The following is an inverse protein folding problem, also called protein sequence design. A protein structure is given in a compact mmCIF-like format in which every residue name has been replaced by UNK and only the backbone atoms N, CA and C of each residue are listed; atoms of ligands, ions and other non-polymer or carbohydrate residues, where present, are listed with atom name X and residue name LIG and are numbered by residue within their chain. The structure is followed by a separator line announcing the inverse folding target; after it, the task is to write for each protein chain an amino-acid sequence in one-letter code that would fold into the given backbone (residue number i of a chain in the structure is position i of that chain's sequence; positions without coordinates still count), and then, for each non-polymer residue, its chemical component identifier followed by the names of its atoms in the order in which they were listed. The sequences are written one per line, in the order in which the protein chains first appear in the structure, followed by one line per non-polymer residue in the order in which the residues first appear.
data_IF_611033853398
#
_entry.id   IF_611033853398
#
_cell.length_a   1.000
_cell.length_b   1.000
_cell.length_c   1.000
_cell.angle_alpha   90.00
_cell.angle_beta   90.00
_cell.angle_gamma   90.00
#
_symmetry.space_group_name_H-M   'P 1'
#
loop_
_entity.id
_entity.type
_entity.pdbx_description
1 polymer ?
#
# COMPACT_ATOMS: atom_id res chain seq x y z
N UNK A 1 18.20 0.33 -18.73
CA UNK A 1 18.58 -0.29 -17.53
C UNK A 1 17.29 -0.38 -17.18
N UNK A 2 17.35 -1.79 -16.32
CA UNK A 2 15.42 -2.06 -15.81
C UNK A 2 15.42 -1.16 -14.29
N UNK A 3 14.16 -0.56 -14.50
CA UNK A 3 13.58 -0.16 -13.14
C UNK A 3 12.70 -1.29 -12.73
N UNK A 4 12.92 -1.93 -11.69
CA UNK A 4 11.38 -2.59 -11.14
C UNK A 4 10.68 -1.48 -9.84
N UNK A 5 9.36 -0.95 -9.71
CA UNK A 5 8.73 -0.77 -9.66
C UNK A 5 7.38 -1.50 -9.07
N UNK A 6 7.74 -1.79 -7.40
CA UNK A 6 6.86 -2.61 -6.58
C UNK A 6 5.33 -1.42 -6.03
N UNK A 7 4.59 -1.71 -6.54
CA UNK A 7 3.47 -0.91 -6.06
C UNK A 7 1.93 -1.51 -5.56
N UNK A 8 1.62 -1.05 -4.29
CA UNK A 8 1.03 -1.78 -3.87
C UNK A 8 -0.87 -1.90 -4.11
N UNK A 9 -1.52 -2.38 -4.78
CA UNK A 9 -2.38 -3.14 -4.97
C UNK A 9 -3.53 -2.24 -4.13
N UNK A 10 -3.42 -2.09 -3.00
CA UNK A 10 -4.38 -0.91 -2.66
C UNK A 10 -4.35 0.62 -2.73
N UNK A 11 -3.17 0.56 -3.04
CA UNK A 11 -3.00 1.96 -4.08
C UNK A 11 -3.60 2.49 -5.14
N UNK A 12 -3.86 1.43 -5.67
CA UNK A 12 -4.95 1.68 -7.12
C UNK A 12 -6.52 2.29 -6.62
N UNK A 13 -7.07 2.24 -5.61
CA UNK A 13 -8.23 2.79 -5.55
C UNK A 13 -7.84 4.42 -5.13
N UNK A 14 -7.06 5.34 -5.21
CA UNK A 14 -6.65 6.66 -5.22
C UNK A 14 -6.88 7.19 -6.30
N UNK A 15 -7.24 8.28 -6.14
CA UNK A 15 -7.48 9.02 -6.95
C UNK A 15 -6.69 9.88 -7.58
N UNK A 16 -5.95 10.40 -6.94
CA UNK A 16 -4.80 10.62 -7.00
C UNK A 16 -4.03 11.79 -5.98
N UNK A 17 -2.55 11.58 -5.83
CA UNK A 17 -1.29 11.43 -4.91
C UNK A 17 0.05 11.31 -5.13
N UNK A 18 0.86 11.63 -4.71
CA UNK A 18 2.14 11.60 -4.26
C UNK A 18 2.26 10.16 -3.75
N UNK A 19 3.36 9.32 -4.52
CA UNK A 19 3.99 8.39 -4.11
C UNK A 19 4.89 8.14 -2.66
N UNK A 20 4.56 8.04 -1.74
CA UNK A 20 5.67 7.29 -0.64
C UNK A 20 5.82 5.63 -0.27
N UNK A 21 7.37 5.90 -0.31
CA UNK A 21 8.26 4.73 -0.56
C UNK A 21 9.63 4.78 -0.44
N UNK A 22 10.14 3.77 -0.64
CA UNK A 22 11.75 3.55 -0.62
C UNK A 22 12.28 3.17 -1.62
N UNK A 23 13.22 3.76 -1.95
CA UNK A 23 14.39 3.10 -3.67
C UNK A 23 15.29 2.62 -2.50
N UNK A 24 15.50 1.35 -3.36
CA UNK A 24 16.90 0.38 -2.95
C UNK A 24 18.06 0.43 -4.00
N UNK A 25 18.48 1.21 -3.94
CA UNK A 25 19.57 1.59 -5.00
C UNK A 25 20.59 0.17 -5.55
N UNK A 26 21.02 -0.51 -4.60
CA UNK A 26 21.51 -2.09 -5.32
C UNK A 26 20.90 -2.86 -5.77
N UNK A 27 19.38 -2.69 -5.81
CA UNK A 27 18.42 -3.08 -6.92
C UNK A 27 18.02 -2.78 -8.11
N UNK A 28 18.07 -1.36 -8.51
CA UNK A 28 17.58 -0.26 -9.17
C UNK A 28 16.10 -0.61 -8.98
N UNK A 29 15.57 -0.99 -7.67
CA UNK A 29 14.25 -0.75 -7.52
C UNK A 29 13.71 -0.07 -5.86
N UNK A 30 12.03 0.53 -6.81
CA UNK A 30 11.52 1.46 -5.49
C UNK A 30 10.06 0.43 -5.38
N UNK A 31 9.98 0.41 -4.22
CA UNK A 31 9.10 0.38 -3.47
C UNK A 31 8.27 0.99 -2.79
N UNK A 32 6.76 1.42 -3.41
CA UNK A 32 5.73 1.96 -3.11
C UNK A 32 5.22 1.10 -1.63
N UNK A 33 5.30 2.21 -0.56
CA UNK A 33 4.19 1.85 0.17
C UNK A 33 2.66 2.19 0.92
N UNK A 34 2.65 3.48 0.33
CA UNK A 34 1.59 4.33 0.18
C UNK A 34 1.22 5.20 -0.69
N UNK A 35 -0.06 6.04 -0.62
CA UNK A 35 -0.09 7.10 -1.90
C UNK A 35 -0.40 8.21 -0.57
N UNK A 36 -0.08 9.38 -0.85
CA UNK A 36 -0.74 10.69 -0.06
C UNK A 36 -1.58 11.34 -1.05
N UNK A 37 -3.36 11.77 -0.33
CA UNK A 37 -3.91 11.57 -1.68
C UNK A 37 -3.74 13.29 -1.25
N UNK A 38 -3.77 13.90 -2.97
CA UNK A 38 -4.51 15.58 -2.60
C UNK A 38 -5.74 15.86 -2.36
N UNK A 39 -5.79 17.25 -1.50
CA UNK A 39 -4.86 18.06 -1.34
C UNK A 39 -3.31 17.89 -0.25
N UNK A 40 -2.52 18.31 -0.32
CA UNK A 40 -1.96 18.24 1.06
C UNK A 40 -0.82 19.51 1.48
N UNK A 41 -0.56 19.44 2.62
CA UNK A 41 0.76 20.22 2.79
C UNK A 41 2.05 19.66 2.83
N UNK A 42 3.04 20.25 1.87
CA UNK A 42 4.65 19.70 1.71
C UNK A 42 5.15 19.67 2.85
N UNK A 43 5.17 20.36 3.91
CA UNK A 43 5.61 20.75 5.23
C UNK A 43 5.25 19.33 6.26
N UNK A 44 4.02 19.12 6.11
CA UNK A 44 3.20 18.41 6.72
C UNK A 44 3.93 17.18 6.27
N UNK A 45 3.78 16.60 5.02
CA UNK A 45 4.60 15.45 4.78
C UNK A 45 6.26 15.02 4.97
N UNK A 46 6.71 16.22 5.08
CA UNK A 46 8.31 16.32 5.33
C UNK A 46 8.67 15.87 6.59
N UNK A 47 7.34 16.02 7.54
CA UNK A 47 7.25 16.20 9.07
C UNK A 47 6.87 14.94 9.45
N UNK A 48 5.75 14.26 8.95
CA UNK A 48 5.46 12.90 8.68
C UNK A 48 6.50 11.69 8.36
N UNK A 49 7.30 12.03 6.82
CA UNK A 49 8.11 11.02 6.68
C UNK A 49 9.35 11.10 7.54
N UNK A 50 9.88 12.27 8.66
CA UNK A 50 10.75 12.49 9.45
C UNK A 50 10.46 11.38 10.23
N UNK A 51 9.52 11.23 10.60
CA UNK A 51 8.55 10.24 12.06
C UNK A 51 8.64 9.42 11.83
N UNK A 52 8.43 8.74 10.47
CA UNK A 52 7.70 7.11 10.54
C UNK A 52 9.20 6.66 10.04
N UNK A 53 10.61 7.75 9.47
CA UNK A 53 11.89 6.89 9.47
C UNK A 53 12.47 7.13 11.05
N UNK A 54 12.42 7.69 11.48
CA UNK A 54 12.77 7.94 13.21
C UNK A 54 11.81 6.80 13.67
N UNK A 55 10.83 6.48 13.68
CA UNK A 55 10.36 4.86 14.59
C UNK A 55 11.01 3.91 13.99
N UNK A 56 10.44 3.82 12.22
CA UNK A 56 10.86 2.68 11.14
C UNK A 56 11.99 2.28 11.27
N UNK A 57 13.43 3.19 11.31
CA UNK A 57 14.83 3.07 10.84
C UNK A 57 14.22 2.69 9.35
N UNK A 58 13.43 3.01 8.74
CA UNK A 58 13.24 2.58 7.42
C UNK A 58 13.57 4.33 6.50
N UNK A 59 14.37 4.12 5.46
CA UNK A 59 14.33 5.35 4.61
C UNK A 59 13.18 5.85 3.41
N UNK A 60 12.13 6.19 3.92
CA UNK A 60 11.18 6.27 3.31
C UNK A 60 11.33 7.78 2.53
N UNK A 61 11.03 8.49 1.22
CA UNK A 61 10.83 9.07 1.07
C UNK A 61 9.58 9.74 -0.55
N UNK A 62 9.19 10.25 -0.83
CA UNK A 62 8.56 10.92 -2.35
C UNK A 62 9.31 10.20 -3.47
N UNK A 63 8.39 9.20 -3.77
CA UNK A 63 9.21 8.91 -4.83
C UNK A 63 8.74 9.14 -6.14
N UNK A 64 7.42 10.04 -6.48
CA UNK A 64 6.74 10.49 -7.19
C UNK A 64 4.92 10.74 -7.29
N UNK A 65 4.78 10.32 -8.10
CA UNK A 65 3.01 11.04 -8.22
C UNK A 65 2.24 9.60 -8.71
N UNK A 66 0.90 9.41 -8.67
CA UNK A 66 -0.13 8.68 -8.53
C UNK A 66 -1.37 9.31 -9.60
N UNK A 67 -1.55 8.84 -10.32
CA UNK A 67 -3.02 9.39 -10.48
C UNK A 67 -4.33 8.44 -11.75
N UNK A 68 -5.27 8.15 -11.34
CA UNK A 68 -6.39 7.67 -11.95
C UNK A 68 -7.30 7.84 -13.12
N UNK A 69 -6.63 9.30 -13.65
CA UNK A 69 -7.42 9.95 -14.37
C UNK A 69 -6.55 10.38 -15.72
N UNK A 70 -6.88 10.75 -16.66
CA UNK A 70 -6.15 11.41 -17.88
C UNK A 70 -6.83 12.95 -17.65
N UNK A 71 -7.48 12.97 -16.73
CA UNK A 71 -8.78 14.40 -17.13
C UNK A 71 -8.30 15.99 -16.87
N UNK A 72 -7.17 16.14 -16.16
CA UNK A 72 -6.39 17.31 -15.98
C UNK A 72 -5.40 17.55 -17.15
N UNK A 73 -5.43 19.10 -17.41
CA UNK A 73 -4.69 19.49 -18.70
C UNK A 73 -2.99 18.76 -18.46
N UNK A 74 -2.95 18.02 -19.39
CA UNK A 74 -1.51 17.40 -18.84
C UNK A 74 -0.23 18.14 -18.47
N UNK A 75 -0.22 19.82 -19.32
CA UNK A 75 0.54 20.73 -19.14
C UNK A 75 0.77 21.44 -17.66
N UNK A 76 -0.91 21.67 -16.97
CA UNK A 76 -0.55 22.12 -15.87
C UNK A 76 -0.13 21.44 -14.70
N UNK A 77 -0.28 19.92 -15.08
CA UNK A 77 -0.22 18.62 -14.10
C UNK A 77 1.60 18.43 -14.37
N UNK A 78 1.84 18.44 -15.41
CA UNK A 78 3.29 18.84 -15.81
C UNK A 78 4.03 19.62 -14.55
N UNK A 79 3.73 20.69 -14.63
CA UNK A 79 4.55 21.82 -14.40
C UNK A 79 4.23 21.82 -12.58
N UNK A 80 3.24 21.27 -12.09
CA UNK A 80 2.90 20.93 -10.92
C UNK A 80 3.86 20.26 -10.38
N UNK A 81 3.91 18.69 -10.95
CA UNK A 81 4.84 17.75 -10.73
C UNK A 81 6.32 18.23 -10.74
N UNK A 82 6.52 18.88 -11.89
CA UNK A 82 7.93 19.32 -11.78
C UNK A 82 8.42 19.94 -10.42
N UNK A 83 7.59 21.36 -10.27
CA UNK A 83 7.38 21.96 -8.46
C UNK A 83 7.32 20.99 -7.62
N UNK A 84 6.83 20.29 -7.32
CA UNK A 84 6.69 19.37 -6.57
C UNK A 84 7.81 18.34 -6.19
N UNK A 85 8.67 17.53 -7.38
CA UNK A 85 10.14 17.88 -7.61
C UNK A 85 11.19 18.62 -7.09
N UNK A 86 10.69 19.72 -7.19
CA UNK A 86 11.58 20.91 -6.36
C UNK A 86 11.80 21.03 -5.02
N UNK A 87 10.36 20.53 -4.54
CA UNK A 87 10.05 20.15 -2.99
C UNK A 87 10.38 18.86 -2.35
N UNK A 88 10.47 18.05 -3.07
CA UNK A 88 10.87 16.28 -2.55
C UNK A 88 12.19 15.98 -3.78
N UNK A 89 13.39 16.72 -3.58
CA UNK A 89 14.10 15.86 -4.43
C UNK A 89 14.86 14.32 -4.39
N UNK A 90 14.06 13.95 -5.13
CA UNK A 90 14.50 12.41 -5.42
C UNK A 90 14.14 12.13 -7.00
N UNK A 91 15.07 11.73 -7.32
CA UNK A 91 15.53 11.34 -8.89
C UNK A 91 15.87 9.44 -9.04
N UNK A 92 15.30 8.87 -10.05
CA UNK A 92 13.84 9.18 -10.81
C UNK A 92 12.77 9.56 -10.17
N UNK A 93 11.99 10.68 -10.85
CA UNK A 93 10.37 10.94 -10.37
C UNK A 93 9.64 10.27 -11.11
N UNK A 94 9.28 9.08 -10.40
CA UNK A 94 8.31 7.54 -10.86
C UNK A 94 6.59 8.28 -11.13
N UNK A 95 6.34 8.50 -12.45
CA UNK A 95 5.06 9.23 -11.85
C UNK A 95 4.29 7.32 -12.89
N UNK A 96 3.24 7.44 -12.29
CA UNK A 96 2.46 5.81 -12.42
C UNK A 96 0.73 6.38 -12.59
N UNK A 97 0.12 6.05 -13.38
CA UNK A 97 -1.04 6.46 -14.32
C UNK A 97 -1.91 5.27 -14.80
N UNK A 98 -2.94 5.57 -14.00
CA UNK A 98 -4.20 4.61 -15.08
C UNK A 98 -4.54 5.27 -16.72
N UNK A 99 -4.25 4.32 -17.48
CA UNK A 99 -5.33 4.79 -18.46
C UNK A 99 -6.43 4.45 -18.89
N UNK A 100 -7.24 5.75 -18.44
CA UNK A 100 -8.59 5.64 -18.68
C UNK A 100 -9.26 3.94 -18.45
N UNK A 101 -10.19 3.06 -18.99
CA UNK A 101 -10.72 2.23 -18.92
C UNK A 101 -9.67 1.02 -18.84
N UNK A 102 -8.47 1.17 -19.52
CA UNK A 102 -7.59 -0.05 -19.41
C UNK A 102 -7.07 -1.00 -18.14
N UNK A 103 -7.01 -2.51 -18.54
CA UNK A 103 -6.47 -2.86 -17.22
C UNK A 103 -5.32 -2.44 -17.16
N UNK A 104 -4.12 -1.90 -17.95
CA UNK A 104 -3.16 -1.91 -17.73
C UNK A 104 -2.34 -0.39 -17.18
N UNK A 105 -1.74 -0.59 -16.38
CA UNK A 105 -1.18 1.08 -15.43
C UNK A 105 0.04 1.70 -16.54
N UNK A 106 0.26 2.70 -16.97
CA UNK A 106 1.42 2.92 -17.25
C UNK A 106 2.37 3.99 -15.96
N UNK A 107 3.73 3.39 -16.47
CA UNK A 107 4.63 3.60 -15.69
C UNK A 107 5.56 4.64 -16.42
N UNK A 108 6.28 5.53 -15.96
CA UNK A 108 7.21 6.48 -16.01
C UNK A 108 8.13 6.91 -15.56
N UNK A 109 9.21 7.56 -15.94
CA UNK A 109 10.11 8.38 -14.83
C UNK A 109 10.63 9.71 -15.40
N UNK A 110 10.62 10.86 -14.95
CA UNK A 110 10.64 12.19 -14.83
C UNK A 110 12.29 11.98 -14.67
N UNK A 111 13.09 13.10 -15.24
CA UNK A 111 14.62 12.75 -15.28
C UNK A 111 14.99 14.60 -15.64
N UNK A 112 15.55 15.10 -14.78
CA UNK A 112 15.53 16.65 -14.90
C UNK A 112 16.70 16.76 -15.80
N UNK A 113 17.24 16.05 -15.99
CA UNK A 113 18.89 16.73 -17.23
C UNK A 113 18.87 15.19 -18.23
N UNK A 114 18.29 14.38 -18.30
CA UNK A 114 18.65 13.53 -19.31
C UNK A 114 18.55 14.10 -21.05
N UNK A 115 19.39 14.66 -21.44
CA UNK A 115 20.04 15.14 -22.91
C UNK A 115 19.92 13.51 -24.05
N UNK A 116 19.52 12.34 -23.56
CA UNK A 116 19.59 11.00 -24.26
C UNK A 116 18.95 10.04 -23.55
N UNK A 117 17.28 10.29 -24.16
CA UNK A 117 16.13 9.44 -23.12
C UNK A 117 17.04 8.07 -24.02
N UNK A 118 17.73 6.92 -23.00
CA UNK A 118 17.86 5.73 -22.77
C UNK A 118 16.66 5.36 -22.50
N UNK A 119 15.99 4.53 -23.18
CA UNK A 119 14.69 4.11 -22.66
C UNK A 119 14.58 2.96 -21.52
N UNK A 120 14.44 3.86 -20.42
CA UNK A 120 14.31 2.36 -18.91
C UNK A 120 13.33 1.90 -19.04
N UNK A 121 13.63 0.54 -19.71
CA UNK A 121 12.75 -0.37 -19.22
C UNK A 121 12.01 -0.21 -17.69
N UNK A 122 10.92 0.05 -18.07
CA UNK A 122 9.75 0.09 -16.49
C UNK A 122 9.28 -1.70 -16.09
N UNK A 123 9.73 -2.45 -15.61
CA UNK A 123 9.04 -3.23 -14.72
C UNK A 123 7.72 -3.11 -13.69
N UNK A 124 6.57 -2.77 -13.85
CA UNK A 124 5.67 -2.36 -12.60
C UNK A 124 5.33 -4.45 -12.14
N UNK A 125 5.22 -3.97 -10.82
CA UNK A 125 5.19 -5.25 -10.25
C UNK A 125 4.32 -5.23 -8.90
N UNK A 126 3.02 -5.57 -9.05
CA UNK A 126 2.02 -5.62 -8.25
C UNK A 126 1.96 -6.30 -6.77
N UNK A 127 1.85 -5.98 -5.58
CA UNK A 127 2.01 -6.44 -4.70
C UNK A 127 0.71 -6.23 -3.63
N UNK A 128 0.35 -7.19 -2.85
CA UNK A 128 -0.47 -7.53 -2.15
C UNK A 128 0.14 -6.96 -0.69
N UNK A 129 -0.36 -6.02 0.16
CA UNK A 129 0.81 -5.50 0.86
C UNK A 129 0.36 -6.77 2.54
N UNK A 130 -0.87 -7.34 2.56
CA UNK A 130 -1.11 -7.60 3.71
C UNK A 130 -0.15 -9.35 3.62
N UNK A 131 -0.57 -9.88 2.12
CA UNK A 131 0.10 -11.37 1.50
C UNK A 131 1.98 -11.09 1.86
N UNK A 132 2.71 -10.11 1.67
CA UNK A 132 3.85 -9.69 1.98
C UNK A 132 3.97 -9.49 3.73
N UNK A 133 2.93 -9.04 4.84
CA UNK A 133 3.23 -9.12 5.77
C UNK A 133 3.30 -10.66 6.45
N UNK A 134 2.29 -11.22 5.88
CA UNK A 134 2.40 -12.59 6.14
C UNK A 134 3.39 -13.74 5.91
N UNK A 135 4.04 -13.04 4.83
CA UNK A 135 4.91 -14.06 4.62
C UNK A 135 6.22 -14.17 5.53
N UNK A 136 6.24 -12.89 6.54
CA UNK A 136 7.12 -12.71 7.64
C UNK A 136 6.90 -13.80 8.66
N UNK A 137 5.88 -14.42 8.97
CA UNK A 137 5.40 -15.72 9.47
C UNK A 137 6.44 -16.74 9.24
N UNK A 138 6.23 -16.82 8.43
CA UNK A 138 7.39 -17.87 7.40
C UNK A 138 8.78 -17.62 7.14
N UNK A 139 9.88 -17.09 7.51
CA UNK A 139 11.11 -16.54 7.06
C UNK A 139 11.40 -17.80 6.69
N UNK A 140 11.93 -17.29 4.61
CA UNK A 140 12.21 -19.00 3.61
C UNK A 140 13.59 -18.91 5.03
N UNK A 141 13.63 -20.39 4.75
CA UNK A 141 14.66 -21.44 5.22
C UNK A 141 16.01 -21.05 4.38
N UNK A 142 16.88 -20.74 4.88
CA UNK A 142 18.17 -20.28 4.48
C UNK A 142 18.57 -21.74 3.75
N UNK A 143 17.97 -22.24 2.37
CA UNK A 143 18.26 -23.48 1.45
C UNK A 143 19.84 -23.07 0.79
N UNK A 144 20.66 -23.52 1.80
CA UNK A 144 21.85 -23.35 1.75
C UNK A 144 22.57 -24.54 -0.09
N UNK A 145 21.41 -24.36 -0.73
CA UNK A 145 21.57 -24.90 -2.16
C UNK A 145 21.32 -24.52 -3.60
N UNK A 146 21.06 -23.00 -3.49
CA UNK A 146 20.49 -22.63 -4.65
C UNK A 146 21.39 -21.99 -5.49
N UNK A 147 21.18 -21.86 -6.73
CA UNK A 147 22.79 -21.30 -7.81
C UNK A 147 22.54 -19.78 -7.68
N UNK A 148 23.73 -19.26 -7.91
CA UNK A 148 23.82 -17.80 -7.22
C UNK A 148 23.02 -16.61 -7.39
N UNK A 149 22.08 -16.86 -9.15
CA UNK A 149 21.22 -16.24 -9.50
C UNK A 149 19.88 -16.37 -8.87
N UNK A 150 19.79 -17.55 -8.00
CA UNK A 150 18.20 -17.85 -7.09
C UNK A 150 18.56 -17.11 -5.81
N UNK A 151 19.50 -17.22 -5.47
CA UNK A 151 20.49 -16.67 -3.75
C UNK A 151 20.14 -15.00 -4.14
N UNK A 152 20.67 -14.80 -4.94
CA UNK A 152 20.24 -13.17 -5.42
C UNK A 152 18.93 -12.53 -5.90
N UNK A 153 18.00 -13.58 -6.32
CA UNK A 153 16.75 -12.84 -6.49
C UNK A 153 16.10 -12.52 -4.88
N UNK A 154 16.43 -14.14 -4.05
CA UNK A 154 15.85 -14.01 -3.15
C UNK A 154 16.16 -12.99 -2.36
N UNK A 155 17.33 -12.53 -2.10
CA UNK A 155 17.70 -11.51 -1.57
C UNK A 155 17.37 -10.14 -1.92
N UNK A 156 17.08 -10.04 -2.88
CA UNK A 156 16.27 -8.87 -3.49
C UNK A 156 14.55 -9.06 -3.11
N UNK A 157 14.21 -9.69 -2.97
CA UNK A 157 12.96 -10.17 -2.44
C UNK A 157 12.52 -9.61 -1.47
N UNK A 158 14.22 -10.03 -0.17
CA UNK A 158 13.91 -10.05 0.97
C UNK A 158 13.46 -8.74 1.20
N UNK A 159 14.71 -8.03 0.94
CA UNK A 159 14.93 -6.56 1.20
C UNK A 159 13.46 -5.66 1.18
N UNK A 160 12.64 -6.33 0.34
CA UNK A 160 11.54 -5.46 -0.25
C UNK A 160 10.45 -6.14 0.91
N UNK A 161 10.19 -7.30 1.03
CA UNK A 161 9.79 -7.92 2.07
C UNK A 161 9.63 -7.35 3.68
N UNK A 162 11.08 -7.00 3.59
CA UNK A 162 11.65 -6.29 5.19
C UNK A 162 10.99 -4.54 5.36
N UNK A 163 11.31 -4.30 4.01
CA UNK A 163 11.23 -2.80 3.90
C UNK A 163 9.55 -2.46 4.07
N UNK A 164 8.92 -3.97 4.09
CA UNK A 164 7.16 -3.06 3.96
C UNK A 164 6.79 -3.80 5.33
N UNK A 165 7.02 -4.69 6.05
CA UNK A 165 6.88 -5.32 7.36
C UNK A 165 7.49 -4.18 8.26
N UNK A 166 8.93 -3.44 7.99
CA UNK A 166 8.96 -2.42 8.89
C UNK A 166 8.04 -0.98 9.12
N UNK A 167 7.96 -0.58 7.85
CA UNK A 167 6.74 0.24 7.59
C UNK A 167 5.42 -0.03 7.87
N UNK A 168 5.22 -0.84 8.50
CA UNK A 168 3.15 -1.01 8.89
C UNK A 168 2.88 0.08 9.20
N UNK A 169 3.78 1.23 9.88
CA UNK A 169 2.56 2.06 11.15
C UNK A 169 2.21 3.07 9.49
N UNK A 170 2.52 3.22 8.37
CA UNK A 170 2.17 3.82 7.09
C UNK A 170 0.87 3.68 6.50
N UNK A 171 0.60 2.31 6.86
CA UNK A 171 -0.58 1.52 6.43
C UNK A 171 -1.40 1.08 7.54
N UNK A 172 -0.83 0.27 8.51
CA UNK A 172 -1.63 -0.21 10.01
C UNK A 172 -2.45 1.01 10.95
N UNK A 173 -2.23 1.84 10.52
CA UNK A 173 -2.96 3.08 11.81
C UNK A 173 -3.98 3.07 10.92
N UNK A 174 -5.61 2.37 11.76
CA UNK A 174 -6.96 2.71 12.02
C UNK A 174 -6.89 3.60 12.30
N UNK A 175 -6.83 4.39 11.20
CA UNK A 175 -7.71 6.43 11.71
C UNK A 175 -8.20 6.55 10.37
N UNK A 176 -9.25 6.70 10.69
CA UNK A 176 -10.24 7.11 9.15
C UNK A 176 -10.00 8.67 9.08
N UNK A 177 -9.09 8.40 8.03
CA UNK A 177 -8.66 10.11 7.19
C UNK A 177 -8.30 11.30 8.51
N UNK A 178 -8.10 10.51 10.13
CA UNK A 178 -8.22 11.76 11.51
C UNK A 178 -6.48 12.42 11.22
N UNK A 179 -5.72 11.72 10.58
CA UNK A 179 -4.00 12.32 10.27
C UNK A 179 -4.08 13.75 9.09
N UNK A 180 -2.93 14.48 10.03
CA UNK A 180 -2.58 15.77 8.93
C UNK A 180 -2.42 15.45 7.42
N UNK A 181 -2.51 14.38 7.02
CA UNK A 181 -2.29 13.58 6.07
C UNK A 181 -3.37 12.57 5.91
N UNK A 182 -3.69 12.17 4.26
CA UNK A 182 -4.92 11.01 4.19
C UNK A 182 -3.83 10.34 3.53
N UNK A 183 -3.84 9.03 3.68
CA UNK A 183 -3.03 7.56 3.22
C UNK A 183 -3.94 6.61 2.42
N UNK A 184 -3.29 6.32 1.52
CA UNK A 184 -4.33 4.60 1.14
C UNK A 184 -4.29 3.86 2.35
N UNK A 185 -5.62 3.27 2.41
CA UNK A 185 -5.92 2.62 3.59
C UNK A 185 -5.95 0.76 2.82
N UNK A 186 -5.38 0.31 3.92
CA UNK A 186 -5.33 -1.34 3.06
C UNK A 186 -6.05 -2.20 4.13
N UNK A 187 -7.26 -1.49 5.10
CA UNK A 187 -8.02 -2.77 6.31
C UNK A 187 -9.45 -3.19 5.25
N UNK A 188 -9.04 -4.19 4.63
CA UNK A 188 -10.12 -5.01 4.51
C UNK A 188 -11.23 -4.77 3.23
N UNK A 189 -11.55 -5.04 2.52
CA UNK A 189 -12.47 -4.40 1.24
C UNK A 189 -13.76 -5.25 1.94
N UNK A 190 -14.21 -4.72 2.85
CA UNK A 190 -15.31 -5.15 3.18
C UNK A 190 -15.83 -6.60 4.08
N UNK A 191 -14.36 -7.09 3.77
CA UNK A 191 -14.62 -8.93 4.20
C UNK A 191 -14.41 -8.94 5.81
N UNK A 192 -13.87 -7.75 6.62
CA UNK A 192 -14.05 -7.93 8.14
C UNK A 192 -15.78 -7.99 8.57
N UNK A 193 -16.16 -6.82 8.01
CA UNK A 193 -17.91 -6.70 8.26
C UNK A 193 -18.41 -8.04 7.67
N UNK A 194 -18.20 -8.23 6.72
CA UNK A 194 -18.63 -9.87 6.40
C UNK A 194 -18.56 -11.20 6.89
N UNK A 195 -17.46 -11.14 7.86
CA UNK A 195 -16.83 -12.13 8.59
C UNK A 195 -18.26 -11.98 9.78
N UNK A 196 -18.17 -10.88 10.12
CA UNK A 196 -19.04 -10.30 11.44
C UNK A 196 -20.46 -10.53 10.71
N UNK A 197 -20.86 -10.18 10.01
CA UNK A 197 -22.64 -10.39 9.74
C UNK A 197 -22.56 -12.15 9.87
N UNK A 198 -22.06 -12.66 8.92
CA UNK A 198 -21.96 -14.62 8.71
C UNK A 198 -21.43 -15.08 10.35
N UNK A 199 -20.87 -14.36 10.96
CA UNK A 199 -21.15 -14.98 12.41
C UNK A 199 -22.04 -14.59 13.08
N UNK A 200 -22.50 -13.71 13.47
CA UNK A 200 -23.66 -13.47 13.90
C UNK A 200 -25.47 -13.70 12.97
N UNK A 201 -25.01 -14.14 11.60
CA UNK A 201 -26.02 -15.29 11.21
C UNK A 201 -26.09 -16.74 11.62
N UNK A 202 -24.67 -16.83 11.99
CA UNK A 202 -24.72 -18.32 12.48
C UNK A 202 -24.74 -18.50 14.00
N UNK A 203 -24.71 -17.03 14.73
CA UNK A 203 -25.01 -17.61 15.73
C UNK A 203 -26.60 -17.16 16.28
N UNK A 204 -27.72 -16.74 15.30
CA UNK A 204 -28.87 -16.39 15.22
C UNK A 204 -30.21 -17.89 15.70
N UNK A 205 -29.25 -18.75 14.45
CA UNK A 205 -30.59 -20.21 15.00
C UNK A 205 -30.35 -20.43 16.66
N UNK A 206 -28.90 -20.89 17.09
CA UNK A 206 -28.88 -20.91 18.09
C UNK A 206 -29.35 -20.55 19.57
N UNK A 207 -29.53 -18.99 19.25
CA UNK A 207 -29.91 -18.39 20.21
C UNK A 207 -30.89 -17.84 20.15
N UNK A 208 -31.73 -18.39 19.36
CA UNK A 208 -33.39 -18.50 19.40
C UNK A 208 -33.86 -19.90 19.61
N UNK A 209 -33.10 -20.81 19.37
CA UNK A 209 -33.28 -22.21 20.12
C UNK A 209 -33.08 -21.78 22.05
N UNK A 210 -32.42 -21.89 22.18
CA UNK A 210 -31.97 -21.24 23.49
C UNK A 210 -32.74 -20.28 24.58
N UNK A 211 -33.22 -19.26 23.45
CA UNK A 211 -34.70 -18.17 24.20
C UNK A 211 -35.70 -19.50 24.47
N UNK A 212 -35.82 -19.88 23.17
CA UNK A 212 -37.20 -20.48 22.82
C UNK A 212 -37.04 -21.58 24.32
N UNK A 213 -36.59 -22.02 24.72
CA UNK A 213 -36.45 -23.37 25.28
C UNK A 213 -35.83 -23.00 26.88
N UNK A 214 -35.64 -21.89 27.08
CA UNK A 214 -35.72 -20.48 28.29
C UNK A 214 -37.55 -20.41 28.67
N UNK A 215 -38.13 -19.17 27.73
CA UNK A 215 -39.61 -19.18 27.90
C UNK A 215 -40.21 -20.62 27.82
N UNK A 216 -40.02 -21.82 27.66
CA UNK A 216 -40.45 -22.76 27.77
C UNK A 216 -40.45 -23.32 29.19
N UNK A 217 -39.27 -23.56 29.60
CA UNK A 217 -39.04 -23.59 31.21
C UNK A 217 -39.80 -22.99 32.04
N UNK A 218 -39.65 -21.46 31.67
CA UNK A 218 -40.44 -20.42 32.86
C UNK A 218 -42.19 -20.84 32.98
N UNK A 219 -42.63 -21.03 31.75
CA UNK A 219 -43.98 -21.11 31.21
C UNK A 219 -44.54 -22.17 32.18
N UNK A 220 -43.64 -23.74 31.99
CA UNK A 220 -44.29 -24.81 32.22
C UNK A 220 -43.85 -24.45 33.99
N UNK A 221 -43.31 -24.13 34.62
CA UNK A 221 -42.57 -23.26 36.22
C UNK A 221 -43.85 -22.47 36.61
N UNK A 222 -44.57 -21.49 35.24
CA UNK A 222 -45.92 -20.64 35.74
C UNK A 222 -46.98 -21.36 35.93
N UNK A 223 -46.74 -22.70 35.22
CA UNK A 223 -48.34 -23.03 35.02
C UNK A 223 -47.98 -24.42 35.94
N UNK A 224 -47.20 -24.46 36.92
CA UNK A 224 -46.88 -25.47 37.51
C UNK A 224 -47.55 -25.15 38.96
N UNK A 225 -47.46 -23.68 39.23
CA UNK A 225 -48.31 -22.41 40.76
C UNK A 225 -49.38 -22.96 40.15
#
# INVERSE_FOLDING_TARGET
MVLKVFFPSCCASAESGILIGRWISEQNSAVILAVVHFPFIPVQVKQYLSEVQRVTKVSVSVLGSWSNSKQEKEESLSEFLEDLGTIFSHEPWIQISKEGNNKFWSCSTLQKHSTNPKEEEIILIYYDQRKVMLSHLHPPLDTASSTEHRAEDASKLSAIFDTVAKSKILFMTDRYDDGPIKLTHWQSDGVEASIIVELMKQASVPACVLLTFLLSLVSGVCRSR
#
